data_IF_171370023192
#
_entry.id   IF_171370023192
#
_cell.length_a   1.000
_cell.length_b   1.000
_cell.length_c   1.000
_cell.angle_alpha   90.00
_cell.angle_beta   90.00
_cell.angle_gamma   90.00
#
_symmetry.space_group_name_H-M   'P 1'
#
loop_
_entity.id
_entity.type
_entity.pdbx_description
1 polymer ?
#
# COMPACT_ATOMS: atom_id res chain seq x y z
N UNK A 1 -20.49 -5.80 -26.16
CA UNK A 1 -20.01 -4.29 -25.91
C UNK A 1 -18.41 -4.16 -25.93
N UNK A 2 -17.45 -4.41 -26.38
CA UNK A 2 -16.01 -4.55 -26.35
C UNK A 2 -15.50 -2.99 -25.40
N UNK A 3 -14.97 -3.56 -24.31
CA UNK A 3 -14.55 -2.14 -23.90
C UNK A 3 -13.18 -1.43 -24.61
N UNK A 4 -13.28 -0.49 -24.54
CA UNK A 4 -12.25 0.43 -25.42
C UNK A 4 -10.57 -0.01 -24.50
N UNK A 5 -10.92 -0.85 -23.18
CA UNK A 5 -9.37 -1.31 -22.50
C UNK A 5 -9.17 -2.69 -23.30
N UNK A 6 -9.48 -3.51 -23.58
CA UNK A 6 -9.71 -4.60 -24.12
C UNK A 6 -8.54 -4.26 -25.30
N UNK A 7 -8.69 -3.69 -26.29
CA UNK A 7 -8.81 -3.19 -27.60
C UNK A 7 -6.87 -3.05 -27.20
N UNK A 8 -6.59 -2.09 -26.28
CA UNK A 8 -5.51 -1.28 -25.96
C UNK A 8 -4.78 -2.24 -25.48
N UNK A 9 -4.55 -2.97 -24.52
CA UNK A 9 -3.52 -3.74 -23.29
C UNK A 9 -3.13 -5.47 -24.49
N UNK A 10 -3.84 -5.54 -25.70
CA UNK A 10 -3.45 -6.52 -25.95
C UNK A 10 -2.98 -6.49 -27.84
N UNK A 11 -3.52 -5.15 -28.34
CA UNK A 11 -2.81 -4.57 -29.87
C UNK A 11 -1.41 -3.76 -29.79
N UNK A 12 -1.62 -3.06 -28.97
CA UNK A 12 -0.70 -2.35 -28.23
C UNK A 12 0.33 -2.26 -27.19
N UNK A 13 1.90 -2.71 -27.65
CA UNK A 13 2.81 -3.01 -27.07
C UNK A 13 2.27 -1.80 -25.81
N UNK A 14 2.41 -2.11 -24.79
CA UNK A 14 2.26 -0.85 -23.44
C UNK A 14 3.79 -1.04 -23.01
N UNK A 15 4.05 0.07 -22.13
CA UNK A 15 5.51 -0.09 -21.55
C UNK A 15 5.29 -0.43 -19.79
N UNK A 16 5.86 -0.92 -19.30
CA UNK A 16 5.81 -1.42 -17.92
C UNK A 16 6.35 -0.31 -17.06
N UNK A 17 5.41 0.53 -16.04
CA UNK A 17 6.04 1.86 -15.14
C UNK A 17 7.13 0.66 -14.52
N UNK A 18 7.78 1.77 -13.92
CA UNK A 18 8.60 0.67 -12.87
C UNK A 18 7.87 0.35 -11.72
N UNK A 19 6.94 1.27 -11.15
CA UNK A 19 6.07 1.25 -10.31
C UNK A 19 4.71 1.50 -10.38
N UNK A 20 3.72 0.43 -10.21
CA UNK A 20 2.72 1.11 -10.54
C UNK A 20 2.02 1.07 -9.02
N UNK A 21 0.53 1.94 -9.19
CA UNK A 21 0.05 2.46 -7.93
C UNK A 21 -0.87 1.48 -7.35
N UNK A 22 -0.20 1.17 -6.46
CA UNK A 22 -1.28 -0.08 -5.15
C UNK A 22 -2.01 0.80 -4.64
N UNK A 23 -3.26 0.64 -4.97
CA UNK A 23 -4.54 1.09 -4.01
C UNK A 23 -5.03 0.18 -3.60
N UNK A 24 -4.65 -0.45 -2.21
CA UNK A 24 -5.63 -1.10 -1.47
C UNK A 24 -7.16 -1.40 -1.28
N UNK A 25 -7.81 -2.57 -1.13
CA UNK A 25 -9.18 -2.55 -0.92
C UNK A 25 -9.92 -3.37 -0.08
N UNK A 26 -10.87 -3.26 0.96
CA UNK A 26 -11.25 -3.64 1.56
C UNK A 26 -12.90 -3.69 1.60
N UNK A 27 -13.77 -4.67 2.51
CA UNK A 27 -15.02 -4.97 2.39
C UNK A 27 -15.60 -4.02 1.12
N UNK A 28 -15.00 -4.74 -0.49
CA UNK A 28 -15.28 -4.73 -1.19
C UNK A 28 -15.45 -3.51 -2.13
N UNK A 29 -14.75 -2.48 -1.87
CA UNK A 29 -14.82 -1.04 -1.90
C UNK A 29 -13.09 -0.73 -1.77
N UNK A 30 -12.76 0.60 -2.19
CA UNK A 30 -11.38 0.99 -2.12
C UNK A 30 -11.30 1.51 -0.99
N UNK A 31 -9.91 1.34 -0.30
CA UNK A 31 -9.72 2.28 0.51
C UNK A 31 -9.54 3.80 0.49
N UNK A 32 -9.57 4.61 1.66
CA UNK A 32 -9.61 5.86 1.68
C UNK A 32 -7.62 6.00 2.02
N UNK A 33 -7.25 6.31 0.95
CA UNK A 33 -5.81 6.85 1.39
C UNK A 33 -5.47 8.05 2.09
N UNK A 34 -4.96 7.95 3.54
CA UNK A 34 -4.68 9.25 4.27
C UNK A 34 -3.16 9.52 4.16
N UNK A 35 -2.12 9.22 3.31
CA UNK A 35 -0.84 9.80 3.09
C UNK A 35 0.12 9.00 2.74
N UNK A 36 1.58 9.10 2.81
CA UNK A 36 2.83 8.64 3.52
C UNK A 36 2.67 8.47 5.05
N UNK A 37 3.59 7.27 5.55
CA UNK A 37 4.01 6.92 6.78
C UNK A 37 5.04 6.67 6.83
N UNK A 38 5.71 6.86 8.31
CA UNK A 38 7.10 6.10 8.97
C UNK A 38 6.36 5.55 10.05
N UNK A 39 7.41 4.76 10.73
CA UNK A 39 7.20 3.82 11.60
C UNK A 39 6.31 5.25 13.05
N UNK A 40 7.30 6.47 13.00
CA UNK A 40 6.41 7.67 14.09
C UNK A 40 5.04 8.13 13.64
N UNK A 41 4.76 7.90 12.63
CA UNK A 41 3.19 8.67 12.71
C UNK A 41 2.28 7.10 12.59
N UNK A 42 2.89 5.65 12.34
CA UNK A 42 1.82 4.48 13.17
C UNK A 42 1.64 4.71 14.27
N UNK A 43 2.48 5.20 15.22
CA UNK A 43 3.12 5.09 16.56
C UNK A 43 2.14 6.19 17.23
N UNK A 44 1.96 7.71 16.62
CA UNK A 44 1.16 8.57 17.06
C UNK A 44 -0.28 8.22 16.97
N UNK A 45 -0.71 7.26 15.61
CA UNK A 45 -1.77 6.80 15.75
C UNK A 45 -2.35 6.04 16.60
N UNK A 46 -1.51 5.33 17.22
CA UNK A 46 -1.77 3.72 18.29
C UNK A 46 -1.88 2.76 17.43
N UNK A 47 -1.50 2.71 16.17
CA UNK A 47 -2.23 1.39 14.69
C UNK A 47 -0.88 0.20 14.40
N UNK A 48 0.28 1.00 14.73
CA UNK A 48 1.36 0.63 14.58
C UNK A 48 1.46 -1.68 14.40
N UNK A 49 1.49 -1.58 15.48
CA UNK A 49 1.49 -3.34 15.90
C UNK A 49 0.62 -3.85 15.21
N UNK A 50 -0.90 -3.48 14.92
CA UNK A 50 -2.08 -3.72 14.21
C UNK A 50 -1.37 -4.08 12.96
N UNK A 51 -1.15 -2.70 12.33
CA UNK A 51 -0.83 -2.12 10.62
C UNK A 51 0.01 -3.35 10.12
N UNK A 52 1.20 -3.19 11.10
CA UNK A 52 2.53 -4.56 10.73
C UNK A 52 2.35 -5.49 10.79
N UNK A 53 1.31 -6.14 12.21
CA UNK A 53 1.02 -7.69 11.47
C UNK A 53 0.28 -7.82 10.31
N UNK A 54 -0.68 -7.32 9.90
CA UNK A 54 -1.64 -7.18 8.87
C UNK A 54 -0.37 -7.68 7.93
N UNK A 55 0.42 -6.46 7.24
CA UNK A 55 1.22 -5.62 6.44
C UNK A 55 1.83 -7.75 5.93
N UNK A 56 2.42 -8.21 7.43
CA UNK A 56 3.41 -9.10 7.33
C UNK A 56 2.89 -10.46 7.03
N UNK A 57 1.67 -10.40 6.54
CA UNK A 57 0.73 -11.43 6.58
C UNK A 57 1.18 -11.77 4.72
N UNK A 58 1.65 -10.54 4.39
CA UNK A 58 1.73 -10.67 2.90
C UNK A 58 2.71 -11.22 2.11
N UNK A 59 2.71 -11.91 1.17
CA UNK A 59 3.79 -13.01 0.64
C UNK A 59 4.69 -11.68 0.47
N UNK A 60 4.96 -10.93 -0.11
CA UNK A 60 5.58 -9.78 -1.04
C UNK A 60 5.99 -8.73 0.23
N UNK A 61 5.59 -8.88 1.76
CA UNK A 61 6.09 -8.10 2.68
C UNK A 61 7.54 -8.24 2.54
N UNK A 62 8.17 -6.92 3.12
CA UNK A 62 9.88 -7.08 3.06
C UNK A 62 9.80 -7.85 5.21
N UNK A 63 11.08 -7.80 5.30
CA UNK A 63 11.02 -8.30 7.01
C UNK A 63 10.99 -7.60 7.63
N UNK A 64 9.75 -7.70 8.87
CA UNK A 64 9.33 -6.83 9.62
C UNK A 64 10.37 -5.96 10.63
N UNK A 65 11.27 -6.42 10.67
CA UNK A 65 12.76 -5.95 10.91
C UNK A 65 13.27 -5.36 10.55
N UNK A 66 13.05 -5.08 8.88
CA UNK A 66 13.56 -4.22 7.98
C UNK A 66 12.97 -2.91 8.15
N UNK A 67 11.22 -3.15 7.83
CA UNK A 67 10.46 -2.29 7.88
C UNK A 67 10.27 -1.85 9.38
N UNK A 68 10.63 -2.14 10.64
CA UNK A 68 10.74 -1.22 11.93
C UNK A 68 11.53 -0.13 11.69
N UNK A 69 13.23 -0.73 11.14
CA UNK A 69 14.37 -0.14 11.17
C UNK A 69 14.41 0.99 10.33
N UNK A 70 13.75 0.46 8.97
CA UNK A 70 14.20 1.46 7.69
C UNK A 70 12.42 2.42 7.77
N UNK A 71 11.31 1.95 7.89
CA UNK A 71 10.13 2.75 7.17
C UNK A 71 10.03 4.15 7.83
N UNK A 72 10.41 5.08 7.10
CA UNK A 72 10.37 6.30 7.14
C UNK A 72 9.70 7.18 6.40
N UNK A 73 8.80 8.09 6.51
CA UNK A 73 8.07 8.61 5.77
C UNK A 73 8.32 9.57 4.40
N UNK A 74 9.31 9.61 4.52
CA UNK A 74 10.71 10.79 3.92
C UNK A 74 11.77 10.06 3.44
N UNK A 75 11.82 8.82 4.03
CA UNK A 75 13.48 7.86 3.33
C UNK A 75 13.15 7.26 2.29
N UNK A 76 14.31 5.97 1.82
CA UNK A 76 14.48 5.59 1.26
C UNK A 76 13.09 4.35 0.89
N UNK A 77 12.66 3.98 2.33
CA UNK A 77 11.79 3.33 2.41
C UNK A 77 10.14 4.18 3.06
N UNK A 78 9.01 3.88 2.47
CA UNK A 78 8.14 4.85 2.68
C UNK A 78 6.67 3.81 3.01
N UNK A 79 5.96 4.11 4.13
CA UNK A 79 4.65 3.46 4.47
C UNK A 79 3.60 3.98 3.31
N UNK A 80 2.49 3.78 2.59
CA UNK A 80 1.40 4.32 2.41
C UNK A 80 -0.13 3.76 3.13
N UNK A 81 -0.56 4.55 3.75
CA UNK A 81 -1.56 4.36 5.01
C UNK A 81 -3.03 4.80 4.01
N UNK A 82 -3.96 3.41 4.26
CA UNK A 82 -5.47 3.44 3.73
C UNK A 82 -6.25 3.23 4.77
N UNK A 83 -7.29 3.27 4.70
CA UNK A 83 -8.37 3.06 5.78
C UNK A 83 -10.01 3.10 4.78
N UNK A 84 -10.21 1.53 5.37
CA UNK A 84 -11.44 1.33 5.32
C UNK A 84 -12.50 2.35 5.68
N UNK A 85 -13.42 2.58 4.44
CA UNK A 85 -14.43 3.43 4.38
C UNK A 85 -15.94 2.95 5.20
N UNK A 86 -15.76 1.53 5.16
CA UNK A 86 -17.00 0.77 5.76
C UNK A 86 -16.37 0.21 7.38
N UNK A 87 -15.32 -0.64 7.65
CA UNK A 87 -15.04 -1.25 8.65
C UNK A 87 -13.37 -0.04 10.19
N UNK A 88 -13.80 0.89 9.28
CA UNK A 88 -13.07 1.99 9.66
C UNK A 88 -11.18 1.65 10.21
N UNK A 89 -11.22 0.13 9.69
CA UNK A 89 -9.53 -0.57 9.57
C UNK A 89 -8.70 -0.15 8.98
N UNK A 90 -7.37 0.07 9.27
CA UNK A 90 -6.28 0.63 8.20
C UNK A 90 -5.50 -0.37 8.05
N UNK A 91 -5.19 -0.02 6.36
CA UNK A 91 -4.04 -0.86 5.64
C UNK A 91 -2.70 -0.33 5.47
N UNK A 92 -2.03 -1.40 5.34
CA UNK A 92 -0.37 -0.58 5.07
C UNK A 92 0.11 -1.40 3.85
N UNK A 93 0.49 -0.36 2.85
CA UNK A 93 1.64 -0.75 1.64
C UNK A 93 2.60 -0.37 2.18
N UNK A 94 3.90 -1.26 2.25
CA UNK A 94 5.02 -0.42 1.94
C UNK A 94 6.00 -0.22 1.01
N UNK A 95 6.47 0.26 0.37
CA UNK A 95 7.51 0.21 -0.93
C UNK A 95 8.81 1.00 -0.36
N UNK A 96 10.03 0.35 -1.32
CA UNK A 96 11.05 1.24 -1.22
C UNK A 96 11.40 2.02 -2.80
N UNK A 97 11.86 3.35 -2.49
CA UNK A 97 11.98 4.10 -3.59
C UNK A 97 13.49 3.97 -4.21
#
# INVERSE_FOLDING_TARGET
MILKSDELFHRTPGYLGWQDENWLACCDDYCQYLGRVGIDELNDLGIKDEVLQEYAKREDAYPLEEVEEYLYKDGDMSGYLFKCIHCNKYHLWVDAN
#
